data_IF_015668384779
#
_entry.id   IF_015668384779
#
_cell.length_a   1.000
_cell.length_b   1.000
_cell.length_c   1.000
_cell.angle_alpha   90.00
_cell.angle_beta   90.00
_cell.angle_gamma   90.00
#
_symmetry.space_group_name_H-M   'P 1'
#
loop_
_entity.id
_entity.type
_entity.pdbx_description
1 polymer ?
#
# COMPACT_ATOMS: atom_id res chain seq x y z
N UNK A 1 1.92 -22.09 12.35
CA UNK A 1 1.45 -21.87 10.68
C UNK A 1 1.14 -23.63 10.45
N UNK A 2 0.35 -23.82 9.57
CA UNK A 2 -0.60 -24.86 9.63
C UNK A 2 0.23 -25.99 8.21
N UNK A 3 0.97 -25.39 7.20
CA UNK A 3 1.45 -25.56 5.85
C UNK A 3 2.94 -25.25 6.06
N UNK A 4 4.06 -25.95 5.30
CA UNK A 4 5.07 -25.32 4.88
C UNK A 4 5.11 -24.44 3.91
N UNK A 5 5.85 -23.36 4.01
CA UNK A 5 5.78 -22.41 2.82
C UNK A 5 7.10 -21.97 1.93
N UNK A 6 7.09 -21.93 0.86
CA UNK A 6 8.43 -21.55 0.00
C UNK A 6 8.23 -20.31 0.38
N UNK A 7 9.68 -19.79 0.91
CA UNK A 7 9.66 -17.99 1.43
C UNK A 7 9.59 -16.80 -0.03
N UNK A 8 10.23 -17.87 -0.90
CA UNK A 8 10.16 -16.46 -1.87
C UNK A 8 8.93 -16.34 -2.62
N UNK A 9 7.73 -17.34 -2.14
CA UNK A 9 6.42 -17.22 -3.13
C UNK A 9 5.37 -16.13 -1.65
N UNK A 10 5.65 -16.01 -0.48
CA UNK A 10 4.87 -15.87 0.48
C UNK A 10 4.41 -14.64 0.63
N UNK A 11 3.01 -13.63 0.78
CA UNK A 11 3.08 -12.38 0.80
C UNK A 11 2.64 -12.67 2.62
N UNK A 12 3.44 -11.70 3.33
CA UNK A 12 3.00 -11.22 4.59
C UNK A 12 2.37 -10.08 5.39
N UNK A 13 1.31 -9.85 5.94
CA UNK A 13 0.73 -8.37 6.54
C UNK A 13 -0.39 -8.65 7.45
N UNK A 14 -0.03 -7.76 8.43
CA UNK A 14 -0.86 -7.37 9.78
C UNK A 14 -2.00 -6.57 9.52
N UNK A 15 -3.12 -6.99 10.06
CA UNK A 15 -4.39 -6.08 10.49
C UNK A 15 -5.35 -6.32 11.75
N UNK A 16 -5.29 -5.28 11.93
CA UNK A 16 -6.46 -5.20 13.94
C UNK A 16 -5.39 -6.54 14.21
N UNK A 17 -4.01 -6.77 14.46
CA UNK A 17 -3.80 -7.61 15.60
C UNK A 17 -3.80 -9.04 15.14
N UNK A 18 -4.20 -9.32 13.48
CA UNK A 18 -4.13 -10.70 12.95
C UNK A 18 -2.62 -10.46 11.97
N UNK A 19 -2.05 -11.85 11.42
CA UNK A 19 -1.32 -11.72 10.55
C UNK A 19 -1.79 -12.78 9.74
N UNK A 20 -1.60 -12.17 8.54
CA UNK A 20 -2.39 -12.89 7.15
C UNK A 20 -1.30 -13.26 6.89
N UNK A 21 -1.21 -14.25 5.91
CA UNK A 21 0.28 -15.27 5.26
C UNK A 21 -0.46 -15.99 4.26
N UNK A 22 -0.32 -15.20 2.56
CA UNK A 22 -0.99 -16.15 1.44
C UNK A 22 0.05 -16.66 0.69
N UNK A 23 0.05 -17.51 -0.20
CA UNK A 23 0.64 -18.13 -1.59
C UNK A 23 1.92 -18.79 -1.02
N UNK A 24 2.99 -19.30 -1.35
CA UNK A 24 3.71 -20.06 -1.15
C UNK A 24 3.73 -22.03 -0.96
N UNK A 25 2.36 -22.07 -1.17
CA UNK A 25 2.20 -23.40 -1.06
C UNK A 25 1.97 -24.60 -2.45
N UNK A 26 2.51 -25.60 -2.11
CA UNK A 26 2.28 -26.46 -3.80
C UNK A 26 1.09 -26.72 -3.63
N UNK A 27 0.91 -26.97 -4.90
CA UNK A 27 -0.39 -26.94 -5.73
C UNK A 27 -1.52 -27.99 -5.38
N UNK A 28 -1.42 -28.70 -4.13
CA UNK A 28 -2.13 -29.96 -3.54
C UNK A 28 -2.51 -29.31 -2.26
N UNK A 29 -2.23 -28.51 -1.89
CA UNK A 29 -2.36 -27.89 -0.27
C UNK A 29 -2.83 -26.49 -0.24
N UNK A 30 -4.15 -26.58 -1.30
CA UNK A 30 -4.96 -25.69 -1.45
C UNK A 30 -5.75 -25.25 -0.53
N UNK A 31 -6.18 -25.89 0.12
CA UNK A 31 -7.35 -25.52 1.63
C UNK A 31 -6.51 -24.48 2.35
N UNK A 32 -5.57 -24.52 2.62
CA UNK A 32 -4.69 -23.55 3.40
C UNK A 32 -3.70 -22.56 2.69
N UNK A 33 -4.20 -22.32 1.40
CA UNK A 33 -3.85 -21.19 0.56
C UNK A 33 -3.45 -19.91 1.50
N UNK A 34 -4.23 -19.40 2.09
CA UNK A 34 -4.50 -18.49 3.01
C UNK A 34 -4.57 -18.57 4.45
N UNK A 35 -3.58 -18.28 4.98
CA UNK A 35 -3.92 -17.93 6.31
C UNK A 35 -3.95 -16.77 7.61
N UNK A 36 -4.81 -16.61 8.63
CA UNK A 36 -4.42 -15.77 9.36
C UNK A 36 -4.08 -16.42 10.83
N UNK A 37 -3.22 -15.74 11.77
CA UNK A 37 -3.06 -16.10 12.70
C UNK A 37 -3.35 -14.86 13.64
N UNK A 38 -4.37 -14.91 14.25
CA UNK A 38 -5.03 -14.58 15.09
C UNK A 38 -3.73 -14.55 16.92
N UNK A 39 -3.54 -13.27 17.58
CA UNK A 39 -2.64 -12.91 18.32
C UNK A 39 -2.84 -12.97 19.44
N UNK A 40 -4.10 -12.58 19.34
CA UNK A 40 -4.81 -12.78 21.25
C UNK A 40 -4.86 -14.12 21.48
N UNK A 41 -5.45 -14.87 20.70
CA UNK A 41 -5.71 -16.16 21.03
C UNK A 41 -5.00 -17.50 20.39
N UNK A 42 -3.89 -16.92 19.91
CA UNK A 42 -2.47 -17.37 19.05
C UNK A 42 -2.85 -19.26 18.58
N UNK A 43 -4.11 -18.77 17.92
CA UNK A 43 -4.62 -19.53 16.77
C UNK A 43 -4.84 -19.03 15.60
N UNK A 44 -3.97 -20.29 14.48
CA UNK A 44 -4.39 -20.35 13.09
C UNK A 44 -5.53 -20.46 12.33
N UNK A 45 -6.19 -19.59 11.50
CA UNK A 45 -7.47 -20.30 10.45
C UNK A 45 -7.28 -19.94 9.48
N UNK A 46 -7.66 -20.84 8.72
CA UNK A 46 -7.87 -20.60 7.09
C UNK A 46 -8.36 -20.01 6.53
N UNK A 47 -8.43 -18.45 5.89
CA UNK A 47 -9.19 -18.10 5.04
C UNK A 47 -9.96 -18.63 3.91
N UNK A 48 -11.31 -18.18 3.27
CA UNK A 48 -12.05 -18.80 1.87
C UNK A 48 -11.22 -18.70 1.09
N UNK A 49 -11.84 -19.66 0.13
CA UNK A 49 -11.00 -20.44 -1.14
C UNK A 49 -11.43 -18.37 -2.23
N UNK A 50 -10.55 -18.18 -2.53
CA UNK A 50 -10.59 -17.00 -3.31
C UNK A 50 -10.85 -17.17 -4.41
N UNK A 51 -10.49 -18.47 -5.12
CA UNK A 51 -11.30 -19.14 -6.46
C UNK A 51 -9.60 -19.46 -7.36
N UNK A 52 -9.80 -19.99 -8.25
CA UNK A 52 -8.61 -21.12 -8.89
C UNK A 52 -7.67 -19.87 -9.34
N UNK A 53 -7.99 -18.67 -9.91
CA UNK A 53 -7.72 -17.59 -10.72
C UNK A 53 -6.48 -17.01 -9.66
N UNK A 54 -6.73 -16.82 -8.53
CA UNK A 54 -6.21 -16.42 -7.33
C UNK A 54 -5.18 -17.03 -6.98
N UNK A 55 -5.96 -18.38 -6.56
CA UNK A 55 -5.15 -19.80 -5.58
C UNK A 55 -4.20 -20.07 -6.63
N UNK A 56 -4.24 -20.33 -7.58
CA UNK A 56 -3.04 -20.49 -8.44
C UNK A 56 -1.36 -19.58 -9.01
N UNK A 57 -2.06 -18.05 -8.59
CA UNK A 57 -1.32 -17.71 -9.20
C UNK A 57 0.05 -17.14 -8.26
N UNK A 58 1.10 -16.71 -8.64
CA UNK A 58 2.51 -15.60 -7.76
C UNK A 58 2.29 -14.51 -7.25
N UNK A 59 1.88 -14.66 -6.12
CA UNK A 59 1.80 -13.33 -4.97
C UNK A 59 3.09 -12.44 -5.77
N UNK A 60 2.77 -11.49 -5.61
CA UNK A 60 3.79 -10.09 -5.26
C UNK A 60 3.85 -9.56 -4.39
N UNK A 61 2.84 -8.77 -3.80
CA UNK A 61 3.00 -7.76 -2.64
C UNK A 61 1.12 -7.98 -2.32
N UNK A 62 1.35 -7.69 -0.69
CA UNK A 62 0.08 -7.41 0.03
C UNK A 62 0.23 -6.32 0.82
N UNK A 63 -1.24 -5.75 0.56
CA UNK A 63 -1.27 -4.11 1.33
C UNK A 63 -2.72 -4.39 2.04
N UNK A 64 -2.22 -3.52 3.31
CA UNK A 64 -3.60 -3.04 4.30
C UNK A 64 -3.86 -1.71 4.12
N UNK A 65 -5.27 -1.46 3.52
CA UNK A 65 -5.90 -0.48 3.41
C UNK A 65 -7.22 -0.36 3.75
N UNK A 66 -7.30 0.71 4.61
CA UNK A 66 -8.68 0.59 5.24
C UNK A 66 -9.48 -0.22 5.67
N UNK A 67 -9.02 -1.22 6.56
CA UNK A 67 -9.40 -2.35 7.11
C UNK A 67 -9.31 -3.52 6.15
N UNK A 68 -9.44 -3.25 5.12
CA UNK A 68 -9.22 -4.76 3.76
C UNK A 68 -7.23 -5.21 3.26
N UNK A 69 -7.16 -6.13 2.96
CA UNK A 69 -6.51 -6.89 2.72
C UNK A 69 -6.01 -7.09 0.89
N UNK A 70 -5.72 -6.23 0.40
CA UNK A 70 -5.16 -6.25 -0.96
C UNK A 70 -4.20 -7.03 -1.22
N UNK A 71 -4.13 -8.11 -2.56
CA UNK A 71 -2.82 -8.57 -2.63
C UNK A 71 -2.88 -8.62 -4.42
N UNK A 72 -1.71 -8.91 -5.06
CA UNK A 72 -1.35 -7.96 -6.13
C UNK A 72 -0.29 -9.40 -6.72
N UNK A 73 -0.95 -10.17 -8.12
CA UNK A 73 -0.31 -11.24 -8.50
C UNK A 73 0.62 -10.76 -9.47
N UNK A 74 1.67 -11.81 -9.85
CA UNK A 74 2.27 -11.65 -10.85
C UNK A 74 1.96 -11.29 -12.49
N UNK A 75 0.76 -11.12 -12.93
CA UNK A 75 -0.01 -11.17 -13.72
C UNK A 75 -0.47 -9.49 -13.79
N UNK A 76 -0.36 -8.93 -12.49
CA UNK A 76 -0.25 -7.56 -12.03
C UNK A 76 -2.31 -7.13 -12.03
N UNK A 77 -3.10 -8.68 -11.63
CA UNK A 77 -3.98 -8.89 -11.15
C UNK A 77 -4.14 -8.68 -9.53
N UNK A 78 -5.19 -7.61 -9.69
CA UNK A 78 -5.66 -7.43 -7.25
C UNK A 78 -6.97 -8.18 -7.61
N UNK A 79 -6.29 -8.04 -6.20
CA UNK A 79 -7.44 -9.13 -5.46
C UNK A 79 -7.36 -8.19 -4.02
N UNK A 80 -8.85 -8.32 -3.57
CA UNK A 80 -9.19 -7.74 -2.06
C UNK A 80 -10.11 -8.82 -1.27
N UNK A 81 -9.73 -9.03 -0.07
CA UNK A 81 -10.20 -9.64 0.75
C UNK A 81 -10.79 -8.57 1.92
N UNK A 82 -12.33 -9.05 2.34
CA UNK A 82 -12.73 -8.43 3.43
C UNK A 82 -13.25 -8.90 4.89
N UNK A 83 -12.20 -8.93 5.58
CA UNK A 83 -12.19 -9.76 7.06
C UNK A 83 -13.46 -9.18 7.83
N UNK A 84 -14.39 -8.42 7.24
CA UNK A 84 -15.79 -7.78 7.93
C UNK A 84 -16.69 -8.80 7.22
N UNK A 85 -16.47 -9.27 5.96
CA UNK A 85 -17.43 -10.41 5.20
C UNK A 85 -16.85 -11.34 4.62
N UNK A 86 -15.89 -11.46 5.19
CA UNK A 86 -15.23 -12.83 4.97
C UNK A 86 -14.72 -13.57 3.58
N UNK A 87 -14.65 -12.18 2.54
CA UNK A 87 -15.09 -12.38 1.15
C UNK A 87 -14.10 -11.93 0.36
N UNK A 88 -13.72 -12.42 -0.57
CA UNK A 88 -12.72 -12.41 -2.09
C UNK A 88 -13.79 -11.20 -2.92
N UNK A 89 -13.11 -10.28 -3.43
CA UNK A 89 -13.65 -9.55 -4.52
C UNK A 89 -12.34 -9.42 -6.17
N UNK A 90 -12.74 -9.64 -6.92
CA UNK A 90 -11.42 -8.44 -8.14
C UNK A 90 -11.39 -6.89 -7.46
N UNK A 91 -10.43 -6.64 -7.25
CA UNK A 91 -9.97 -4.90 -7.25
C UNK A 91 -10.48 -4.84 -8.87
N UNK A 92 -11.05 -3.85 -8.53
CA UNK A 92 -10.96 -3.19 -10.24
C UNK A 92 -9.28 -2.89 -10.41
N UNK A 93 -9.43 -2.79 -11.91
CA UNK A 93 -8.26 -2.17 -12.12
C UNK A 93 -8.32 -0.19 -12.42
N UNK A 94 -7.88 0.25 -11.90
CA UNK A 94 -8.08 1.20 -10.89
C UNK A 94 -8.89 1.00 -10.04
N UNK A 95 -9.73 0.70 -9.46
CA UNK A 95 -10.35 1.12 -7.80
C UNK A 95 -9.74 0.16 -6.73
N UNK A 96 -9.36 1.09 -5.65
CA UNK A 96 -9.04 0.71 -4.31
C UNK A 96 -7.53 0.24 -4.53
N UNK A 97 -6.68 0.81 -5.24
CA UNK A 97 -4.93 1.27 -4.40
C UNK A 97 -5.31 2.69 -4.46
N UNK A 98 -6.38 2.87 -4.12
CA UNK A 98 -6.30 4.41 -3.97
C UNK A 98 -6.16 4.59 -2.32
N UNK A 99 -5.09 5.18 -2.26
CA UNK A 99 -4.50 6.39 -1.09
C UNK A 99 -5.50 7.69 -0.88
N UNK A 100 -6.06 8.50 -0.16
CA UNK A 100 -6.88 9.82 -0.38
C UNK A 100 -6.22 9.72 1.40
N UNK A 101 -6.19 11.34 1.43
CA UNK A 101 -5.70 11.65 2.48
C UNK A 101 -6.59 13.66 1.83
N UNK A 102 -7.12 14.23 3.20
CA UNK A 102 -7.89 15.45 3.18
C UNK A 102 -6.60 16.38 4.09
N UNK A 103 -5.91 17.19 3.14
CA UNK A 103 -5.00 18.10 3.51
C UNK A 103 -5.75 19.84 3.72
N UNK A 104 -6.22 20.24 5.00
CA UNK A 104 -6.92 21.43 4.61
C UNK A 104 -8.21 21.70 3.97
N UNK A 105 -8.12 22.01 2.73
CA UNK A 105 -8.83 21.96 2.00
C UNK A 105 -8.85 21.52 0.48
N UNK A 106 -7.68 20.51 0.57
CA UNK A 106 -7.54 20.03 -1.06
C UNK A 106 -7.85 18.53 -0.08
N UNK A 107 -8.28 17.75 -1.11
CA UNK A 107 -8.80 16.25 -1.43
C UNK A 107 -6.99 15.85 -2.24
N UNK A 108 -6.37 14.95 -1.62
CA UNK A 108 -4.84 14.65 -2.16
C UNK A 108 -5.80 12.53 -2.53
N UNK A 109 -5.20 12.41 -3.72
CA UNK A 109 -5.43 11.10 -4.13
C UNK A 109 -4.00 10.38 -4.68
N UNK A 110 -3.63 9.64 -4.36
CA UNK A 110 -2.56 8.39 -5.05
C UNK A 110 -2.84 7.55 -5.70
N UNK A 111 -3.07 7.14 -6.86
CA UNK A 111 -3.04 5.72 -7.39
C UNK A 111 -2.16 5.07 -7.20
N UNK A 112 -2.34 3.68 -6.64
CA UNK A 112 -1.22 2.85 -6.47
C UNK A 112 -0.71 2.29 -7.51
N UNK A 113 0.71 2.83 -8.08
CA UNK A 113 1.93 2.34 -8.86
C UNK A 113 1.70 3.94 -10.13
N UNK A 114 0.85 4.44 -9.77
CA UNK A 114 0.87 6.10 -10.24
C UNK A 114 2.07 6.81 -9.36
N UNK A 115 2.75 7.52 -10.08
CA UNK A 115 3.93 8.23 -9.58
C UNK A 115 3.58 9.52 -9.76
N UNK A 116 2.19 10.00 -9.37
CA UNK A 116 1.62 11.17 -9.32
C UNK A 116 0.35 11.61 -8.18
N UNK A 117 0.72 12.48 -7.33
CA UNK A 117 -0.57 12.98 -6.58
C UNK A 117 -1.82 13.67 -7.39
N UNK A 118 -2.81 13.28 -7.33
CA UNK A 118 -3.86 14.23 -7.76
C UNK A 118 -4.51 14.77 -6.52
N UNK A 119 -5.55 15.97 -6.80
CA UNK A 119 -6.57 16.70 -6.15
C UNK A 119 -7.80 16.62 -6.68
N UNK A 120 -8.68 16.88 -6.18
CA UNK A 120 -10.06 16.79 -6.49
C UNK A 120 -10.44 18.48 -6.33
N UNK A 121 -10.56 19.09 -8.14
CA UNK A 121 -11.47 19.97 -8.21
C UNK A 121 -13.23 20.22 -8.25
N UNK A 122 -13.30 21.02 -7.01
CA UNK A 122 -14.69 20.59 -6.61
C UNK A 122 -15.77 21.65 -8.10
N UNK A 123 -14.75 22.71 -8.67
CA UNK A 123 -15.68 23.19 -9.83
C UNK A 123 -15.88 23.00 -10.90
N UNK A 124 -14.86 21.70 -11.65
CA UNK A 124 -14.94 20.87 -12.36
C UNK A 124 -15.72 20.11 -12.01
N UNK A 125 -15.68 19.12 -11.50
CA UNK A 125 -15.91 17.76 -10.25
C UNK A 125 -14.82 16.70 -11.33
N UNK A 126 -13.83 16.82 -11.27
CA UNK A 126 -12.87 15.77 -11.52
C UNK A 126 -11.80 16.06 -10.85
N UNK A 127 -10.53 14.78 -10.87
CA UNK A 127 -9.42 14.91 -10.60
C UNK A 127 -8.17 15.27 -11.25
N UNK A 128 -7.73 16.49 -10.66
CA UNK A 128 -6.05 16.74 -11.40
C UNK A 128 -5.08 16.21 -10.85
N UNK A 129 -3.95 16.79 -11.92
CA UNK A 129 -2.76 16.43 -11.46
C UNK A 129 -2.51 17.85 -10.35
N UNK A 130 -1.66 17.30 -9.05
CA UNK A 130 -0.78 18.14 -8.44
C UNK A 130 -0.01 18.92 -9.03
N UNK A 131 0.28 19.89 -9.28
CA UNK A 131 1.74 20.43 -9.70
C UNK A 131 3.00 20.61 -9.18
N UNK A 132 4.05 20.98 -9.86
CA UNK A 132 5.46 21.00 -8.79
C UNK A 132 5.93 19.59 -8.43
N UNK A 133 5.71 18.56 -8.48
CA UNK A 133 6.03 17.64 -8.13
C UNK A 133 6.75 16.42 -9.13
N UNK A 134 6.91 17.12 -10.30
CA UNK A 134 7.78 16.62 -10.93
C UNK A 134 9.07 15.89 -10.51
N UNK A 135 10.25 16.59 -10.31
CA UNK A 135 11.37 15.68 -9.62
C UNK A 135 11.04 14.94 -8.62
N UNK A 136 10.29 14.69 -7.38
CA UNK A 136 9.64 14.33 -6.22
C UNK A 136 8.85 12.71 -7.12
N UNK A 137 8.33 12.96 -7.90
CA UNK A 137 7.66 11.83 -8.96
C UNK A 137 8.61 10.82 -9.79
N UNK A 138 9.48 11.98 -10.43
CA UNK A 138 10.81 10.94 -10.76
C UNK A 138 11.56 9.57 -9.78
N UNK A 139 12.00 10.46 -8.58
CA UNK A 139 12.52 9.93 -7.51
C UNK A 139 11.68 8.74 -6.63
N UNK A 140 10.56 8.78 -6.49
CA UNK A 140 9.37 7.90 -5.79
C UNK A 140 9.45 6.61 -5.97
N UNK A 141 9.36 5.68 -5.63
CA UNK A 141 10.05 4.60 -5.84
C UNK A 141 8.57 4.05 -5.98
N UNK A 142 8.33 2.59 -6.56
CA UNK A 142 6.50 2.15 -7.26
C UNK A 142 6.24 1.88 -5.87
N UNK A 143 6.21 2.38 -4.41
CA UNK A 143 5.69 2.10 -3.61
C UNK A 143 4.94 3.06 -2.28
N UNK A 144 3.86 3.96 -2.63
CA UNK A 144 4.03 4.55 -1.64
C UNK A 144 2.91 3.27 -0.13
N UNK A 145 3.62 3.84 1.34
CA UNK A 145 3.25 3.36 2.20
C UNK A 145 1.86 3.85 3.27
N UNK A 146 2.00 5.14 2.78
CA UNK A 146 0.56 5.76 3.32
C UNK A 146 0.67 7.46 2.83
N UNK A 147 0.04 8.11 3.34
CA UNK A 147 -0.78 9.30 2.86
C UNK A 147 -1.30 9.95 4.15
N UNK A 148 -0.71 10.60 4.90
CA UNK A 148 -1.78 11.41 5.96
C UNK A 148 -1.32 13.20 6.02
N UNK A 149 -2.41 13.28 7.17
CA UNK A 149 -1.85 14.98 7.35
C UNK A 149 -0.49 15.00 8.79
N UNK A 150 0.23 16.14 8.22
CA UNK A 150 0.89 16.55 9.27
C UNK A 150 1.49 17.95 9.57
N UNK A 151 0.63 18.75 10.30
CA UNK A 151 0.90 20.05 10.36
C UNK A 151 0.19 21.09 9.66
N UNK A 152 -0.87 20.75 8.99
CA UNK A 152 -1.38 21.57 7.66
C UNK A 152 -0.85 20.56 6.35
N UNK A 153 0.36 20.15 6.53
CA UNK A 153 1.06 19.48 5.25
C UNK A 153 0.40 18.07 4.65
N UNK A 154 1.04 17.38 3.80
CA UNK A 154 0.84 16.19 2.97
C UNK A 154 2.36 15.21 3.89
N UNK A 155 1.77 14.50 4.09
CA UNK A 155 3.02 13.68 5.07
C UNK A 155 2.89 12.34 3.93
N UNK A 156 3.97 11.99 3.55
CA UNK A 156 4.24 10.27 2.41
C UNK A 156 5.12 9.72 2.98
N UNK A 157 4.70 8.42 3.71
CA UNK A 157 6.07 7.23 3.84
C UNK A 157 5.79 6.92 2.41
N UNK A 158 6.88 6.02 2.21
CA UNK A 158 7.21 5.42 0.78
C UNK A 158 8.96 4.70 0.73
N UNK A 159 8.45 3.43 0.19
CA UNK A 159 9.75 2.40 0.30
C UNK A 159 10.49 2.70 -0.86
N UNK A 160 12.16 2.81 -0.84
CA UNK A 160 13.24 2.18 -1.87
C UNK A 160 14.59 1.44 -1.83
N UNK A 161 13.97 0.39 -2.72
CA UNK A 161 15.41 -0.36 -2.96
C UNK A 161 16.87 0.18 -2.59
N UNK A 162 17.58 0.09 -1.97
CA UNK A 162 18.77 0.44 -2.52
C UNK A 162 19.36 -0.31 -4.03
N UNK A 163 19.22 -1.02 -4.45
CA UNK A 163 20.06 -1.42 -5.70
C UNK A 163 18.47 -2.33 -6.38
N UNK A 164 18.73 -2.05 -7.94
CA UNK A 164 18.15 -2.52 -8.96
C UNK A 164 18.81 -3.53 -9.45
N UNK A 165 18.37 -5.15 -9.36
CA UNK A 165 18.95 -5.77 -10.24
C UNK A 165 19.81 -7.14 -9.56
N UNK A 166 19.58 -6.47 -8.08
CA UNK A 166 20.03 -7.92 -6.97
C UNK A 166 19.05 -8.05 -5.93
N UNK A 167 20.19 -9.59 -4.97
CA UNK A 167 19.18 -9.41 -4.13
C UNK A 167 19.64 -8.90 -2.80
N UNK A 168 18.24 -7.89 -2.90
CA UNK A 168 18.76 -6.88 -1.94
C UNK A 168 18.01 -7.17 -0.33
N UNK A 169 19.40 -7.24 0.12
CA UNK A 169 18.96 -7.45 1.76
C UNK A 169 18.38 -6.56 2.52
N UNK A 170 18.08 -5.07 2.34
CA UNK A 170 17.61 -4.04 2.70
C UNK A 170 16.30 -3.01 1.89
N UNK A 171 15.83 -1.81 2.34
CA UNK A 171 15.28 -1.40 1.73
C UNK A 171 14.63 0.26 2.79
N UNK A 172 14.88 0.94 2.10
CA UNK A 172 14.31 2.94 2.71
C UNK A 172 13.55 2.62 3.11
N UNK A 173 12.70 3.31 4.33
CA UNK A 173 11.49 3.81 4.41
C UNK A 173 11.95 5.31 4.37
N UNK A 174 11.70 6.27 3.59
CA UNK A 174 11.66 7.48 3.29
C UNK A 174 10.40 8.05 3.68
N UNK A 175 10.54 9.31 4.48
CA UNK A 175 9.34 10.25 4.90
C UNK A 175 9.42 11.63 4.18
N UNK A 176 8.40 12.51 3.62
CA UNK A 176 8.50 13.67 2.91
C UNK A 176 7.43 14.02 3.05
N UNK A 177 7.54 15.44 3.49
CA UNK A 177 6.92 16.71 4.04
C UNK A 177 6.44 17.03 2.91
N UNK A 178 5.17 17.66 2.15
CA UNK A 178 4.60 17.82 1.39
C UNK A 178 4.04 19.29 1.07
N UNK A 179 4.42 20.66 1.22
CA UNK A 179 3.40 21.58 1.49
C UNK A 179 2.52 21.64 0.01
N UNK A 180 1.15 22.21 0.58
CA UNK A 180 0.01 22.45 -0.51
C UNK A 180 -0.51 23.69 -0.81
N UNK A 181 -0.44 24.47 -1.82
CA UNK A 181 -0.42 25.32 -2.11
C UNK A 181 -1.70 25.92 -3.61
N UNK A 182 -2.60 26.20 -3.11
CA UNK A 182 -3.58 27.07 -4.60
C UNK A 182 -3.16 27.69 -4.96
N UNK A 183 -3.17 28.05 -6.71
CA UNK A 183 -2.51 28.72 -7.19
C UNK A 183 -3.67 29.30 -8.67
N UNK A 184 -3.38 30.45 -8.89
CA UNK A 184 -4.12 31.25 -10.09
C UNK A 184 -5.43 31.00 -9.56
N UNK A 185 -6.00 31.71 -8.82
CA UNK A 185 -7.71 31.68 -8.38
C UNK A 185 -7.88 30.70 -8.51
N UNK A 186 -7.86 30.22 -7.23
CA UNK A 186 -7.59 28.38 -7.08
C UNK A 186 -7.89 27.30 -8.11
N UNK A 187 -7.67 27.60 -9.51
CA UNK A 187 -7.71 26.31 -10.38
C UNK A 187 -6.64 25.74 -10.54
N UNK A 188 -5.24 25.56 -9.68
CA UNK A 188 -4.59 25.04 -9.58
C UNK A 188 -3.50 24.67 -7.87
N UNK A 189 -3.42 23.45 -7.95
CA UNK A 189 -2.99 23.12 -6.50
C UNK A 189 -1.72 22.57 -6.95
N UNK A 190 -0.38 23.48 -6.40
CA UNK A 190 0.81 23.06 -6.55
C UNK A 190 1.35 22.08 -5.04
N UNK A 191 2.47 21.26 -5.28
CA UNK A 191 3.14 20.51 -4.35
C UNK A 191 4.22 21.43 -4.19
N UNK A 192 4.74 21.34 -2.87
CA UNK A 192 6.46 21.59 -2.59
C UNK A 192 6.86 20.57 -1.74
N UNK A 193 8.06 20.11 -1.78
CA UNK A 193 8.64 18.80 -0.89
C UNK A 193 9.57 19.82 -0.12
N UNK A 194 9.00 20.08 1.55
CA UNK A 194 9.71 20.93 2.48
C UNK A 194 10.80 20.03 3.05
N UNK A 195 10.65 18.72 2.83
CA UNK A 195 11.43 17.67 3.84
C UNK A 195 11.11 16.55 3.29
N UNK A 196 12.72 15.54 2.86
CA UNK A 196 12.67 14.39 2.81
C UNK A 196 14.00 13.54 3.03
N UNK A 197 13.58 12.15 3.92
CA UNK A 197 14.97 11.73 4.36
C UNK A 197 14.76 10.05 4.48
N UNK A 198 15.78 9.49 4.41
CA UNK A 198 15.64 7.91 5.07
C UNK A 198 15.26 8.56 6.64
N UNK A 199 13.90 7.76 6.76
CA UNK A 199 13.71 7.84 8.73
C UNK A 199 14.05 6.40 9.27
N UNK A 200 14.04 5.25 8.13
CA UNK A 200 14.49 3.76 9.02
C UNK A 200 14.70 2.79 7.62
N UNK A 201 15.75 2.62 7.70
CA UNK A 201 16.62 1.06 7.50
C UNK A 201 15.87 0.05 7.97
N UNK A 202 15.57 -0.99 6.74
CA UNK A 202 14.76 -2.40 7.14
C UNK A 202 14.76 -3.21 6.09
N UNK A 203 15.06 -4.51 7.04
CA UNK A 203 15.49 -5.96 6.24
C UNK A 203 14.31 -5.80 4.82
N UNK A 204 14.28 -6.39 3.77
CA UNK A 204 13.87 -6.48 2.56
C UNK A 204 12.72 -7.01 2.82
N UNK A 205 12.57 -8.61 3.61
CA UNK A 205 11.66 -9.13 4.10
C UNK A 205 10.70 -8.23 5.42
N UNK A 206 10.78 -6.73 5.56
CA UNK A 206 10.30 -6.09 6.50
C UNK A 206 8.57 -5.89 5.49
N UNK A 207 7.70 -6.01 6.11
CA UNK A 207 6.03 -5.46 6.09
C UNK A 207 5.59 -4.29 7.19
N UNK A 208 4.97 -3.05 6.27
CA UNK A 208 4.56 -2.18 7.29
C UNK A 208 3.30 -2.45 7.71
N UNK A 209 2.89 -2.35 8.77
CA UNK A 209 1.94 -2.67 9.78
C UNK A 209 0.82 -1.11 9.89
N UNK A 210 1.31 -0.16 10.29
CA UNK A 210 0.25 0.90 10.52
C UNK A 210 1.49 1.98 10.78
N UNK A 211 0.73 3.28 10.50
CA UNK A 211 1.31 4.75 11.26
C UNK A 211 0.35 5.13 11.68
N UNK A 212 0.95 5.33 12.73
CA UNK A 212 0.15 6.67 13.76
C UNK A 212 1.04 8.09 13.77
N UNK A 213 0.52 8.94 13.05
CA UNK A 213 0.90 10.62 12.96
C UNK A 213 0.10 11.14 14.06
N UNK A 214 0.96 11.87 15.03
CA UNK A 214 0.92 12.37 16.30
C UNK A 214 1.55 13.74 16.05
N UNK A 215 0.32 15.08 16.50
CA UNK A 215 1.34 16.67 16.39
C UNK A 215 1.36 16.38 17.45
N UNK A 216 2.60 16.39 17.71
CA UNK A 216 3.42 17.04 19.40
C UNK A 216 2.76 18.31 19.47
#
# INVERSE_FOLDING_TARGET
MRVAREKALTVVGVLNEKIYVMGGCKAEETTNWAEVFDTKTQTWEALPDPGAELRFSLLKTMRMIKGKVYVENSEKKHYVYDPKEGKWDVAPLGGNGIMECKVENVRVRNYLRTRRFFWYDKKRKEWRVVKGLEAFNRNVPHVIITLTRYCGKLLILWEKLEQPGGQCQNKNIWCSVIKLERRNGDDEVWGTVEWASVVLTVPSSYVFLRCLVRSV
#
